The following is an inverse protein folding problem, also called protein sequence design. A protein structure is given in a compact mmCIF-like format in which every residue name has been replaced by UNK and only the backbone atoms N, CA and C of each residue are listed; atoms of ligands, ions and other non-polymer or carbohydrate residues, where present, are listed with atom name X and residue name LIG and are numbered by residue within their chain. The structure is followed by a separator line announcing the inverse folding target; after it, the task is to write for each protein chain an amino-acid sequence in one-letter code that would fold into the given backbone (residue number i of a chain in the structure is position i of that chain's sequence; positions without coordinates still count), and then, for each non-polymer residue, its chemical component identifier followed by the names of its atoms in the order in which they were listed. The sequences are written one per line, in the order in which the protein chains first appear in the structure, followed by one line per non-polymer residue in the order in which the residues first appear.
data_IF_640185072926
#
_entry.id   IF_640185072926
#
_cell.length_a   1.000
_cell.length_b   1.000
_cell.length_c   1.000
_cell.angle_alpha   90.00
_cell.angle_beta   90.00
_cell.angle_gamma   90.00
#
_symmetry.space_group_name_H-M   'P 1'
#
loop_
_entity.id
_entity.type
_entity.pdbx_description
1 polymer ?
#
# COMPACT_ATOMS: atom_id res chain seq x y z
N UNK A 1 -15.70 -9.85 -12.83
CA UNK A 1 -14.84 -9.01 -13.35
C UNK A 1 -14.63 -8.04 -13.20
N UNK A 2 -14.89 -7.30 -12.61
CA UNK A 2 -14.35 -6.04 -11.97
C UNK A 2 -13.17 -6.03 -11.29
N UNK A 3 -12.55 -7.15 -10.32
CA UNK A 3 -11.58 -7.21 -9.39
C UNK A 3 -10.09 -8.10 -10.14
N UNK A 4 -10.07 -8.24 -11.30
CA UNK A 4 -9.17 -9.07 -12.32
C UNK A 4 -7.91 -8.61 -11.84
N UNK A 5 -7.82 -7.25 -11.74
CA UNK A 5 -6.70 -6.27 -11.51
C UNK A 5 -6.54 -5.88 -10.33
N UNK A 6 -7.25 -5.93 -9.22
CA UNK A 6 -6.87 -5.27 -8.07
C UNK A 6 -5.84 -5.96 -7.17
N UNK A 7 -5.16 -5.49 -6.62
CA UNK A 7 -4.61 -6.23 -5.69
C UNK A 7 -5.23 -6.68 -4.16
N UNK A 8 -5.60 -7.62 -3.36
CA UNK A 8 -5.84 -8.31 -2.56
C UNK A 8 -5.40 -7.48 -1.58
N UNK A 9 -5.93 -7.03 -0.62
CA UNK A 9 -5.59 -6.84 0.93
C UNK A 9 -6.62 -8.22 1.68
N UNK A 10 -5.22 -8.66 2.48
CA UNK A 10 -5.96 -9.32 3.86
C UNK A 10 -5.78 -8.31 5.49
N UNK A 11 -6.43 -8.84 6.51
CA UNK A 11 -5.98 -8.14 7.75
C UNK A 11 -6.61 -8.97 8.56
N UNK A 12 -5.82 -9.20 9.65
CA UNK A 12 -6.37 -10.14 10.72
C UNK A 12 -7.11 -9.74 11.48
N UNK A 13 -7.76 -8.33 11.46
CA UNK A 13 -8.67 -7.41 12.42
C UNK A 13 -10.07 -8.05 11.84
N UNK A 14 -11.10 -8.23 12.53
CA UNK A 14 -12.19 -8.32 11.93
C UNK A 14 -13.11 -6.81 12.24
N UNK A 15 -13.82 -6.60 11.15
CA UNK A 15 -14.35 -5.57 10.23
C UNK A 15 -14.83 -4.40 11.57
N UNK A 16 -15.65 -4.58 12.63
CA UNK A 16 -15.68 -3.63 13.48
C UNK A 16 -14.68 -3.25 14.34
N UNK A 17 -13.20 -3.60 14.34
CA UNK A 17 -11.79 -3.32 14.73
C UNK A 17 -11.64 -2.55 13.91
N UNK A 18 -11.87 -3.00 12.49
CA UNK A 18 -11.24 -2.33 11.54
C UNK A 18 -11.09 -0.87 11.10
N UNK A 19 -10.56 0.10 11.62
CA UNK A 19 -10.79 1.62 12.19
C UNK A 19 -9.82 2.94 10.82
N UNK A 20 -9.39 3.67 11.16
CA UNK A 20 -9.35 4.70 10.58
C UNK A 20 -7.32 4.63 10.10
N UNK A 21 -6.79 3.80 11.54
CA UNK A 21 -5.22 3.68 11.83
C UNK A 21 -5.19 2.14 10.89
N UNK A 22 -6.01 1.70 10.69
CA UNK A 22 -5.92 0.12 9.93
C UNK A 22 -5.98 0.30 8.45
N UNK A 23 -6.69 1.45 8.52
CA UNK A 23 -6.82 2.03 6.83
C UNK A 23 -6.00 2.54 6.08
N UNK A 24 -5.00 3.80 7.26
CA UNK A 24 -3.97 3.68 6.69
C UNK A 24 -3.01 3.00 6.85
N UNK A 25 -2.33 1.62 7.41
CA UNK A 25 -1.78 0.89 7.30
C UNK A 25 -1.93 -0.04 6.20
N UNK A 26 -3.12 -0.05 5.76
CA UNK A 26 -3.36 -1.38 5.05
C UNK A 26 -3.02 0.07 3.27
N UNK A 27 -3.45 0.80 3.06
CA UNK A 27 -3.01 2.26 1.99
C UNK A 27 -1.26 2.36 1.84
N UNK A 28 -0.82 2.27 3.15
CA UNK A 28 0.71 2.15 2.89
C UNK A 28 1.45 1.06 2.36
N UNK A 29 0.63 0.04 2.78
CA UNK A 29 1.38 -1.20 2.04
C UNK A 29 0.86 -1.64 0.91
N UNK A 30 -0.36 -1.36 0.60
CA UNK A 30 -0.51 -1.14 -0.89
C UNK A 30 0.34 0.13 -1.59
N UNK A 31 0.68 1.26 -1.24
CA UNK A 31 1.40 1.71 -1.90
C UNK A 31 2.97 1.26 -1.96
N UNK A 32 3.41 0.37 -0.83
CA UNK A 32 4.95 0.01 -0.76
C UNK A 32 5.00 -1.22 -2.03
N UNK A 33 4.08 -2.13 -1.91
CA UNK A 33 3.90 -3.11 -3.10
C UNK A 33 4.06 -2.76 -4.45
N UNK A 34 3.51 -1.86 -4.88
CA UNK A 34 3.84 -0.91 -6.17
C UNK A 34 5.42 -0.24 -6.34
N UNK A 35 6.40 -0.42 -5.73
CA UNK A 35 7.37 0.18 -6.01
C UNK A 35 8.38 -1.32 -6.42
N UNK A 36 8.26 -1.74 -7.07
CA UNK A 36 9.38 -2.31 -7.61
C UNK A 36 10.34 -1.62 -8.98
N UNK A 37 9.38 -0.85 -9.67
CA UNK A 37 9.91 -0.36 -10.94
C UNK A 37 9.31 1.19 -11.01
N UNK A 38 9.49 2.32 -10.41
CA UNK A 38 8.88 3.23 -9.99
C UNK A 38 9.37 4.61 -9.35
N UNK A 39 10.87 4.28 -8.70
CA UNK A 39 11.81 5.52 -8.35
C UNK A 39 12.97 4.19 -7.88
N UNK A 40 13.81 4.56 -8.72
CA UNK A 40 15.29 3.91 -8.84
C UNK A 40 15.90 4.73 -7.42
N UNK A 41 16.58 4.21 -6.59
CA UNK A 41 17.47 5.28 -5.17
C UNK A 41 17.85 6.96 -5.40
N UNK A 42 17.93 6.79 -6.83
CA UNK A 42 18.54 7.83 -7.78
C UNK A 42 17.49 9.12 -7.61
N UNK A 43 16.48 9.28 -7.24
CA UNK A 43 15.47 11.07 -6.90
C UNK A 43 15.89 10.93 -5.53
N UNK A 44 16.87 9.96 -4.41
CA UNK A 44 16.44 10.69 -3.38
C UNK A 44 18.47 11.23 -2.94
N UNK A 45 19.02 11.27 -3.96
CA UNK A 45 20.43 12.27 -3.26
C UNK A 45 20.24 13.63 -4.34
N UNK A 46 19.04 14.32 -5.02
CA UNK A 46 19.42 15.44 -5.93
C UNK A 46 18.46 16.67 -5.35
N UNK A 47 17.77 16.67 -3.95
CA UNK A 47 17.64 17.60 -3.18
C UNK A 47 17.91 16.80 -1.71
N UNK A 48 19.07 17.57 -1.60
CA UNK A 48 19.94 18.60 -0.24
C UNK A 48 21.09 18.42 0.02
#
# INVERSE_FOLDING_TARGET
WQLAYAELYFSDLYWPDFKHDAMREALSDFAQRQRRFGKTSDQLAAES
#
